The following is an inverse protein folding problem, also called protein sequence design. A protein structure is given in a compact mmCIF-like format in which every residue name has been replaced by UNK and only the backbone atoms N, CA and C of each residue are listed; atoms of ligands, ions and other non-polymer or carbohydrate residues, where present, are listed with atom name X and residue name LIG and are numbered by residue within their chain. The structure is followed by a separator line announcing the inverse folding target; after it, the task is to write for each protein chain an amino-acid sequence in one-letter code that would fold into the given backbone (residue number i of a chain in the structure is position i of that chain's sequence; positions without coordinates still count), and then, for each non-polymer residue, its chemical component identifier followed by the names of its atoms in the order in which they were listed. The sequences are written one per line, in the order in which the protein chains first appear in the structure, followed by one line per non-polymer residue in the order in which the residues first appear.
data_IF_433878419720
#
_entry.id   IF_433878419720
#
_cell.length_a   1.000
_cell.length_b   1.000
_cell.length_c   1.000
_cell.angle_alpha   90.00
_cell.angle_beta   90.00
_cell.angle_gamma   90.00
#
_symmetry.space_group_name_H-M   'P 1'
#
loop_
_entity.id
_entity.type
_entity.pdbx_description
1 polymer ?
#
# COMPACT_ATOMS: atom_id res chain seq x y z
N UNK A 1 -13.68 -10.03 18.92
CA UNK A 1 -13.32 -11.03 18.27
C UNK A 1 -11.86 -11.51 18.71
N UNK A 2 -11.35 -12.47 18.97
CA UNK A 2 -9.86 -12.81 18.56
C UNK A 2 -9.77 -12.78 17.29
N UNK A 3 -8.69 -12.23 16.64
CA UNK A 3 -8.40 -12.25 15.08
C UNK A 3 -7.38 -13.35 14.87
N UNK A 4 -7.10 -14.39 15.85
CA UNK A 4 -6.14 -15.89 16.02
C UNK A 4 -7.15 -16.37 15.48
N UNK A 5 -8.57 -16.37 16.07
CA UNK A 5 -9.33 -18.02 15.88
C UNK A 5 -10.29 -17.89 14.98
N UNK A 6 -10.26 -16.35 13.82
CA UNK A 6 -11.76 -16.26 12.67
C UNK A 6 -10.66 -16.08 11.92
N UNK A 7 -11.34 -16.44 10.19
CA UNK A 7 -10.63 -16.81 9.01
C UNK A 7 -11.02 -15.12 8.45
N UNK A 8 -10.39 -15.12 7.06
CA UNK A 8 -10.61 -13.72 6.52
C UNK A 8 -11.64 -13.24 6.58
N UNK A 9 -12.70 -14.26 5.84
CA UNK A 9 -13.64 -13.44 5.86
C UNK A 9 -14.93 -12.80 6.99
N UNK A 10 -14.54 -13.76 7.37
CA UNK A 10 -15.26 -13.38 8.36
C UNK A 10 -14.70 -12.51 9.54
N UNK A 11 -13.26 -12.05 9.41
CA UNK A 11 -13.36 -10.59 10.14
C UNK A 11 -12.76 -9.72 9.73
N UNK A 12 -13.26 -9.69 7.87
CA UNK A 12 -13.68 -8.68 7.07
C UNK A 12 -14.88 -7.60 7.60
N UNK A 13 -15.97 -8.97 8.29
CA UNK A 13 -17.31 -8.65 8.27
C UNK A 13 -17.50 -8.01 10.09
N UNK A 14 -16.51 -8.38 10.54
CA UNK A 14 -17.03 -8.35 11.98
C UNK A 14 -15.71 -7.69 13.17
N UNK A 15 -14.40 -7.78 12.65
CA UNK A 15 -13.10 -7.25 13.03
C UNK A 15 -13.34 -5.66 13.30
N UNK A 16 -13.15 -5.59 15.01
CA UNK A 16 -12.71 -3.92 15.11
C UNK A 16 -14.33 -3.15 15.65
N UNK A 17 -15.39 -4.03 15.49
CA UNK A 17 -16.74 -3.47 15.52
C UNK A 17 -17.45 -4.54 16.78
N UNK A 18 -17.84 -3.81 17.86
CA UNK A 18 -18.77 -4.29 18.85
C UNK A 18 -20.38 -3.54 18.92
N UNK A 19 -21.07 -4.27 18.31
CA UNK A 19 -22.47 -3.41 18.51
C UNK A 19 -23.51 -3.41 20.01
N UNK A 20 -22.47 -4.17 20.67
CA UNK A 20 -23.07 -3.23 22.41
C UNK A 20 -22.79 -2.15 22.79
N UNK A 21 -21.36 -1.70 22.29
CA UNK A 21 -21.21 -0.43 22.87
C UNK A 21 -21.51 1.02 21.78
N UNK A 22 -22.54 0.01 20.67
CA UNK A 22 -22.70 1.38 19.89
C UNK A 22 -24.34 0.97 20.07
N UNK A 23 -25.14 1.52 20.93
CA UNK A 23 -26.29 1.43 21.10
C UNK A 23 -27.26 0.04 19.73
N UNK A 24 -26.85 -0.96 19.91
CA UNK A 24 -27.27 -2.48 18.97
C UNK A 24 -27.27 -2.09 17.72
N UNK A 25 -26.38 -0.92 17.31
CA UNK A 25 -26.22 -1.11 15.99
C UNK A 25 -25.52 -1.54 14.84
N UNK A 26 -26.53 -2.55 14.05
CA UNK A 26 -25.48 -3.76 13.44
C UNK A 26 -24.15 -2.70 12.23
N UNK A 27 -24.56 -1.97 11.82
CA UNK A 27 -23.74 -1.23 11.38
C UNK A 27 -22.52 -0.52 11.66
N UNK A 28 -21.63 0.13 11.63
CA UNK A 28 -20.67 1.36 11.99
C UNK A 28 -21.26 2.55 12.10
N UNK A 29 -22.05 3.29 13.21
CA UNK A 29 -21.81 4.65 12.80
C UNK A 29 -20.78 5.52 12.47
N UNK A 30 -21.17 6.34 11.78
CA UNK A 30 -20.20 7.44 11.37
C UNK A 30 -20.52 8.55 12.17
N UNK A 31 -19.36 8.86 13.79
CA UNK A 31 -18.88 9.91 14.34
C UNK A 31 -18.64 10.95 13.81
N UNK A 32 -19.01 11.58 12.96
CA UNK A 32 -19.02 12.92 12.66
C UNK A 32 -18.73 14.27 13.69
N UNK A 33 -17.81 14.02 14.77
CA UNK A 33 -17.61 15.22 15.03
C UNK A 33 -15.79 15.75 15.52
N UNK A 34 -15.86 16.51 15.98
CA UNK A 34 -14.45 17.38 16.04
C UNK A 34 -13.90 16.78 17.50
N UNK A 35 -14.32 16.88 18.42
CA UNK A 35 -13.95 16.70 19.90
C UNK A 35 -15.06 16.00 20.61
N UNK A 36 -14.27 15.44 21.94
CA UNK A 36 -15.25 14.53 22.75
C UNK A 36 -15.34 15.06 24.15
N UNK A 37 -16.35 14.93 24.55
CA UNK A 37 -16.17 15.37 26.26
C UNK A 37 -15.73 14.29 27.27
N UNK A 38 -15.03 15.17 28.05
CA UNK A 38 -14.03 14.29 29.22
C UNK A 38 -15.27 14.29 30.27
N UNK A 39 -14.91 13.27 31.42
CA UNK A 39 -16.11 12.97 32.52
C UNK A 39 -15.90 13.71 33.77
N UNK A 40 -14.02 13.81 33.67
CA UNK A 40 -13.47 14.99 34.85
C UNK A 40 -12.11 15.72 34.56
N UNK A 41 -11.34 16.33 34.95
CA UNK A 41 -10.22 16.75 34.97
C UNK A 41 -9.05 15.81 34.79
N UNK A 42 -9.40 14.58 35.87
CA UNK A 42 -8.63 13.94 35.86
C UNK A 42 -8.32 12.30 34.54
N UNK A 43 -9.59 12.45 34.33
CA UNK A 43 -9.73 11.37 33.20
C UNK A 43 -9.17 12.31 31.60
N UNK A 44 -9.29 13.93 31.84
CA UNK A 44 -8.48 14.35 30.67
C UNK A 44 -7.08 14.16 30.58
N UNK A 45 -6.74 14.34 31.78
CA UNK A 45 -4.89 14.14 32.44
C UNK A 45 -4.52 13.33 31.66
N UNK A 46 -5.25 12.18 32.08
CA UNK A 46 -4.79 10.82 31.68
C UNK A 46 -4.88 10.21 29.89
N UNK A 47 -5.73 10.93 29.34
CA UNK A 47 -5.83 10.44 28.29
C UNK A 47 -4.63 11.50 27.53
N UNK A 48 -4.66 12.57 27.97
CA UNK A 48 -3.20 13.83 27.45
C UNK A 48 -1.98 13.14 27.51
N UNK A 49 -1.48 12.18 28.99
CA UNK A 49 -0.93 11.78 28.71
C UNK A 49 -0.43 10.27 28.58
N UNK A 50 -0.89 9.85 27.79
CA UNK A 50 -1.32 8.50 27.57
C UNK A 50 -1.13 7.29 28.33
N UNK A 51 -1.38 7.44 29.41
CA UNK A 51 -1.99 6.34 30.65
C UNK A 51 -3.27 5.80 30.62
N UNK A 52 -4.34 6.23 29.51
CA UNK A 52 -5.43 5.28 29.06
C UNK A 52 -6.21 5.83 27.75
N UNK A 53 -6.61 5.02 27.47
CA UNK A 53 -7.25 4.88 25.87
C UNK A 53 -8.44 5.47 25.76
N UNK A 54 -8.92 6.26 24.80
CA UNK A 54 -10.54 6.79 24.33
C UNK A 54 -9.71 8.16 23.72
N UNK A 55 -10.96 9.04 23.33
CA UNK A 55 -11.06 9.84 22.30
C UNK A 55 -11.23 10.84 22.56
N UNK A 56 -10.04 12.10 22.41
CA UNK A 56 -9.96 13.69 22.10
C UNK A 56 -10.71 14.15 21.42
N UNK A 57 -9.84 14.22 20.18
CA UNK A 57 -10.22 14.88 19.15
C UNK A 57 -9.79 14.19 17.84
N UNK A 58 -10.67 14.38 16.91
CA UNK A 58 -10.86 12.96 15.87
C UNK A 58 -9.54 13.54 14.97
N UNK A 59 -8.81 13.95 14.82
CA UNK A 59 -7.52 14.45 14.05
C UNK A 59 -6.92 13.53 14.28
N UNK A 60 -6.95 12.84 16.42
CA UNK A 60 -5.95 11.90 16.99
C UNK A 60 -6.81 10.10 16.54
N UNK A 61 -7.84 10.61 16.51
CA UNK A 61 -8.50 9.33 16.96
C UNK A 61 -10.26 9.45 16.78
N UNK A 62 -10.83 8.54 15.97
CA UNK A 62 -12.22 8.53 15.99
C UNK A 62 -12.99 7.36 16.03
N UNK A 63 -14.15 6.85 16.58
CA UNK A 63 -14.59 5.61 17.00
C UNK A 63 -14.88 5.29 15.42
N UNK A 64 -15.64 5.73 14.38
CA UNK A 64 -15.68 5.19 13.11
C UNK A 64 -14.07 4.73 12.54
N UNK A 65 -13.25 5.16 12.61
CA UNK A 65 -11.71 5.60 12.30
C UNK A 65 -10.89 4.13 12.42
N UNK A 66 -11.47 4.26 14.20
CA UNK A 66 -10.65 3.13 14.87
C UNK A 66 -11.40 1.96 14.66
N UNK A 67 -12.65 1.73 14.00
CA UNK A 67 -13.13 0.38 13.49
C UNK A 67 -12.31 -0.12 12.14
N UNK A 68 -11.98 0.76 11.35
CA UNK A 68 -11.40 0.68 10.13
C UNK A 68 -10.04 -0.01 10.46
N UNK A 69 -9.15 0.83 11.12
CA UNK A 69 -7.85 0.54 11.87
C UNK A 69 -7.91 -0.92 12.09
N UNK A 70 -8.38 -1.46 13.31
CA UNK A 70 -8.65 -2.40 14.07
C UNK A 70 -9.13 -3.25 12.90
N UNK A 71 -9.84 -3.41 12.01
CA UNK A 71 -10.04 -4.38 10.74
C UNK A 71 -9.33 -4.78 9.55
N UNK A 72 -8.27 -3.85 9.36
CA UNK A 72 -7.61 -4.14 8.28
C UNK A 72 -6.39 -4.39 9.46
N UNK A 73 -5.75 -4.13 10.81
CA UNK A 73 -4.76 -4.55 11.32
C UNK A 73 -5.37 -6.06 11.22
N UNK A 74 -6.54 -6.37 11.82
CA UNK A 74 -7.03 -7.97 11.99
C UNK A 74 -6.97 -8.61 10.41
N UNK A 75 -6.73 -7.66 9.57
CA UNK A 75 -7.06 -8.64 8.28
C UNK A 75 -5.48 -8.97 7.82
N UNK A 76 -4.65 -7.87 7.89
CA UNK A 76 -3.07 -7.93 7.87
C UNK A 76 -2.51 -8.72 8.48
N UNK A 77 -2.63 -9.40 10.34
CA UNK A 77 -2.38 -10.12 11.31
C UNK A 77 -1.44 -9.33 11.94
N UNK A 78 -1.47 -7.79 12.04
CA UNK A 78 -0.74 -6.93 12.84
C UNK A 78 -1.06 -6.45 14.12
N UNK A 79 -0.24 -5.72 15.16
CA UNK A 79 -0.53 -5.63 16.27
C UNK A 79 -0.98 -4.26 16.41
N UNK A 80 -0.94 -3.19 15.55
CA UNK A 80 -1.60 -1.94 15.52
C UNK A 80 -1.92 -0.90 14.12
N UNK A 81 -2.39 -0.30 14.02
CA UNK A 81 -3.00 0.26 12.78
C UNK A 81 -3.21 1.68 12.50
N UNK A 82 -3.02 2.65 12.05
CA UNK A 82 -2.95 3.82 11.97
C UNK A 82 -3.50 4.51 10.38
N UNK A 83 -4.97 4.76 10.52
CA UNK A 83 -5.50 5.50 9.17
C UNK A 83 -5.44 6.77 8.93
N UNK A 84 -5.08 6.99 7.99
CA UNK A 84 -4.90 8.67 7.30
C UNK A 84 -5.22 8.96 5.89
N UNK A 85 -5.36 10.05 6.23
CA UNK A 85 -6.05 10.87 3.96
C UNK A 85 -6.09 10.00 3.06
N UNK A 86 -4.83 9.31 3.26
CA UNK A 86 -4.05 9.31 1.70
C UNK A 86 -2.81 8.00 1.75
N UNK A 87 -2.90 6.76 0.86
CA UNK A 87 -1.52 6.37 1.14
C UNK A 87 -0.43 7.17 1.13
N UNK A 88 -0.12 8.07 0.16
CA UNK A 88 1.14 8.72 0.32
C UNK A 88 0.99 9.49 1.59
N UNK A 89 0.36 9.51 2.15
CA UNK A 89 0.27 10.32 3.62
C UNK A 89 0.42 9.13 4.22
N UNK A 90 0.34 7.75 4.81
CA UNK A 90 0.54 7.21 5.33
C UNK A 90 2.06 6.49 5.45
N UNK A 91 2.61 6.48 3.56
CA UNK A 91 4.56 6.19 3.41
C UNK A 91 5.02 7.61 4.08
N UNK A 92 4.00 8.56 3.87
CA UNK A 92 5.37 10.30 4.35
C UNK A 92 5.25 9.97 6.02
N UNK A 93 3.96 9.40 6.47
CA UNK A 93 4.23 9.67 7.76
C UNK A 93 5.05 8.97 8.40
N UNK A 94 4.69 7.88 8.14
CA UNK A 94 5.99 6.37 8.23
C UNK A 94 7.05 6.56 8.00
N UNK A 95 7.77 7.17 7.07
CA UNK A 95 9.28 7.48 7.12
C UNK A 95 9.89 8.93 7.93
N UNK A 96 8.49 9.36 8.28
CA UNK A 96 8.98 11.11 9.08
C UNK A 96 8.98 10.53 10.58
N UNK A 97 8.02 9.39 11.11
CA UNK A 97 8.42 9.00 12.50
C UNK A 97 9.91 8.00 12.70
N UNK A 98 10.04 7.33 11.29
CA UNK A 98 11.26 6.36 11.45
C UNK A 98 12.36 7.43 11.17
N UNK A 99 12.55 8.41 10.72
CA UNK A 99 14.26 8.84 9.96
C UNK A 99 13.80 10.23 10.38
N UNK A 100 15.31 10.80 10.69
CA UNK A 100 15.56 12.45 11.20
C UNK A 100 16.37 12.90 10.15
N UNK A 101 16.49 14.16 9.96
CA UNK A 101 17.44 14.36 9.25
C UNK A 101 18.91 13.91 9.23
N UNK A 102 19.68 13.82 8.11
CA UNK A 102 20.70 13.21 7.98
C UNK A 102 20.60 11.51 7.95
N UNK A 103 19.51 11.31 8.21
CA UNK A 103 19.33 9.69 8.00
C UNK A 103 19.29 9.29 6.58
N UNK A 104 19.00 7.78 6.69
CA UNK A 104 19.29 7.47 4.58
C UNK A 104 17.79 6.14 4.56
N UNK A 105 17.35 6.03 3.90
CA UNK A 105 16.73 4.59 3.31
C UNK A 105 17.06 4.52 1.98
N UNK A 106 16.77 2.92 2.42
CA UNK A 106 17.02 2.03 0.70
C UNK A 106 16.24 1.39 0.14
N UNK A 107 15.63 1.75 -0.79
CA UNK A 107 14.47 2.09 -1.61
C UNK A 107 14.35 1.48 -2.49
N UNK A 108 12.96 0.71 -3.39
CA UNK A 108 12.98 0.02 -4.45
C UNK A 108 12.58 1.03 -5.82
N UNK A 109 13.07 0.46 -6.50
CA UNK A 109 13.23 1.49 -8.22
C UNK A 109 11.91 1.63 -8.62
N UNK A 110 11.21 0.18 -8.75
CA UNK A 110 9.86 -0.05 -8.93
C UNK A 110 8.58 0.60 -7.84
N UNK A 111 8.27 1.46 -8.07
CA UNK A 111 7.20 2.47 -7.18
C UNK A 111 6.29 2.86 -7.78
N UNK A 112 5.29 3.38 -7.12
CA UNK A 112 4.11 4.20 -7.51
C UNK A 112 5.11 5.54 -7.95
N UNK A 113 4.30 6.26 -8.92
CA UNK A 113 5.14 7.50 -9.26
C UNK A 113 5.81 8.98 -7.91
N UNK A 114 4.35 8.54 -7.44
CA UNK A 114 4.40 9.84 -6.36
C UNK A 114 5.88 9.27 -5.68
N UNK A 115 5.62 7.59 -4.94
CA UNK A 115 6.50 7.66 -4.00
C UNK A 115 7.89 7.78 -4.59
N UNK A 116 8.09 7.49 -5.63
CA UNK A 116 9.42 8.00 -6.13
C UNK A 116 9.95 9.10 -6.17
N UNK A 117 8.93 9.97 -6.23
CA UNK A 117 9.03 11.40 -6.36
C UNK A 117 9.40 11.91 -4.79
N UNK A 118 8.64 11.24 -3.85
CA UNK A 118 8.71 11.39 -2.37
C UNK A 118 10.27 11.25 -2.35
N UNK A 119 10.99 10.03 -2.53
CA UNK A 119 11.94 9.33 -1.78
C UNK A 119 12.88 10.42 -2.78
N UNK A 120 12.83 10.44 -3.89
CA UNK A 120 13.45 11.59 -4.60
C UNK A 120 13.78 13.09 -4.96
N UNK A 121 12.94 13.88 -4.26
CA UNK A 121 12.75 15.10 -4.23
C UNK A 121 12.35 15.73 -3.79
N UNK A 122 11.27 14.92 -2.10
CA UNK A 122 10.50 15.98 -1.45
C UNK A 122 11.53 15.35 -0.15
N UNK A 123 12.17 13.90 0.41
CA UNK A 123 11.73 13.66 1.43
C UNK A 123 13.78 14.38 1.67
N UNK A 124 14.81 14.50 0.71
CA UNK A 124 16.24 15.69 0.75
C UNK A 124 16.06 16.81 1.36
N UNK A 125 14.00 17.32 1.29
CA UNK A 125 14.24 18.95 1.82
C UNK A 125 14.37 18.76 3.26
N UNK A 126 13.93 17.35 3.66
CA UNK A 126 13.94 17.34 5.41
C UNK A 126 15.31 16.89 5.79
N UNK A 127 16.00 16.56 5.00
CA UNK A 127 17.79 16.17 4.99
C UNK A 127 17.54 14.21 4.98
N UNK A 128 16.61 13.96 4.41
CA UNK A 128 16.35 12.35 4.69
C UNK A 128 17.25 12.04 3.03
N UNK A 129 17.88 11.10 3.15
CA UNK A 129 18.73 10.53 1.85
C UNK A 129 18.60 9.13 1.86
N UNK A 130 17.97 8.79 -0.09
CA UNK A 130 17.77 7.64 -0.84
C UNK A 130 18.34 6.90 -1.62
N UNK A 131 18.87 5.67 -1.26
CA UNK A 131 19.42 4.92 -2.72
C UNK A 131 18.58 3.84 -3.00
N UNK A 132 18.47 3.81 -4.29
CA UNK A 132 17.12 3.37 -5.00
C UNK A 132 17.99 2.27 -5.47
N UNK A 133 17.20 0.84 -5.45
CA UNK A 133 17.93 -0.81 -5.96
C UNK A 133 16.67 -1.04 -6.54
N UNK A 134 16.60 -2.18 -7.30
CA UNK A 134 16.00 -2.98 -8.29
C UNK A 134 15.60 -3.81 -7.81
N UNK A 135 13.92 -3.98 -7.98
CA UNK A 135 13.63 -5.16 -7.12
C UNK A 135 14.01 -6.51 -7.05
N UNK A 136 14.33 -6.86 -8.01
CA UNK A 136 15.48 -8.24 -7.79
C UNK A 136 16.62 -8.22 -7.76
N UNK A 137 17.10 -7.36 -7.17
CA UNK A 137 18.95 -6.87 -7.13
C UNK A 137 18.57 -7.01 -5.56
N UNK A 138 18.67 -8.31 -4.93
CA UNK A 138 19.16 -8.34 -3.40
C UNK A 138 20.41 -8.30 -2.70
N UNK A 139 21.32 -8.25 -3.73
CA UNK A 139 22.58 -8.21 -3.47
C UNK A 139 22.59 -6.45 -3.28
N UNK A 140 22.38 -5.94 -4.28
CA UNK A 140 22.36 -4.58 -4.30
C UNK A 140 21.78 -3.78 -3.13
N UNK A 141 20.31 -4.19 -2.32
CA UNK A 141 19.62 -3.83 -1.30
C UNK A 141 21.37 -4.05 -0.10
N UNK A 142 21.60 -4.97 -0.17
CA UNK A 142 22.89 -5.69 0.76
C UNK A 142 23.71 -4.13 1.04
N UNK A 143 24.19 -4.23 -0.36
CA UNK A 143 25.38 -3.01 -0.55
C UNK A 143 25.02 -1.62 -0.81
N UNK A 144 23.72 -1.37 -0.57
CA UNK A 144 23.24 -0.01 -0.74
C UNK A 144 23.03 0.80 1.32
N UNK A 145 23.04 -0.42 2.01
CA UNK A 145 23.09 -0.19 3.48
C UNK A 145 24.10 0.93 3.89
N UNK A 146 23.99 1.73 4.79
CA UNK A 146 24.98 2.56 5.26
C UNK A 146 24.63 2.21 6.61
N UNK A 147 25.93 3.31 7.57
CA UNK A 147 25.77 3.43 9.20
C UNK A 147 24.37 3.97 9.65
N UNK A 148 23.68 4.81 8.77
CA UNK A 148 23.05 5.86 8.89
C UNK A 148 21.37 5.43 8.01
N UNK A 149 21.44 3.92 7.67
CA UNK A 149 20.35 3.90 6.95
C UNK A 149 19.20 3.32 8.23
N UNK A 150 17.98 3.80 8.10
CA UNK A 150 16.75 3.39 8.34
C UNK A 150 16.01 2.62 8.50
N UNK A 151 15.76 1.96 7.08
CA UNK A 151 14.66 0.69 6.78
C UNK A 151 15.28 0.72 5.54
N UNK A 152 14.13 -0.84 4.96
CA UNK A 152 14.57 -0.68 3.64
C UNK A 152 12.86 -0.34 3.19
N UNK A 153 12.54 0.24 2.06
CA UNK A 153 11.27 0.44 1.39
C UNK A 153 11.13 -0.22 0.39
N UNK A 154 9.53 -0.81 0.04
CA UNK A 154 9.70 -1.07 -1.49
C UNK A 154 7.92 -1.72 -1.76
N UNK A 155 7.84 -2.30 -2.72
CA UNK A 155 6.12 -2.52 -3.30
C UNK A 155 6.50 -3.76 -3.43
N UNK A 156 5.68 -4.69 -2.74
CA UNK A 156 5.70 -6.41 -2.72
C UNK A 156 6.12 -6.90 -4.58
N UNK A 157 4.27 -6.01 -5.49
CA UNK A 157 4.67 -5.48 -6.90
C UNK A 157 4.89 -4.26 -7.11
N UNK A 158 6.19 -4.20 -7.59
CA UNK A 158 6.36 -2.94 -8.75
C UNK A 158 5.18 -2.17 -9.60
N UNK A 159 5.57 -0.94 -9.23
CA UNK A 159 4.17 0.19 -10.63
C UNK A 159 4.99 0.83 -11.46
N UNK A 160 4.94 0.46 -12.50
CA UNK A 160 3.91 -0.84 -13.07
C UNK A 160 4.56 -1.73 -14.24
N UNK A 161 6.05 -1.85 -13.68
CA UNK A 161 6.38 -3.03 -14.29
C UNK A 161 6.48 -4.47 -14.20
N UNK A 162 5.90 -4.29 -12.80
CA UNK A 162 5.11 -5.77 -12.16
C UNK A 162 6.16 -6.59 -12.08
N UNK A 163 7.27 -6.29 -11.52
CA UNK A 163 8.55 -7.00 -10.95
C UNK A 163 8.36 -7.31 -9.62
N UNK A 164 8.20 -8.29 -9.46
CA UNK A 164 8.38 -8.70 -7.87
C UNK A 164 9.71 -8.63 -6.82
N UNK A 165 9.22 -8.07 -6.06
CA UNK A 165 10.54 -7.93 -4.55
C UNK A 165 10.72 -8.56 -3.97
N UNK A 166 11.80 -10.02 -3.73
CA UNK A 166 12.05 -10.92 -3.41
C UNK A 166 12.09 -10.40 -1.50
N UNK A 167 11.13 -10.53 -1.26
CA UNK A 167 10.61 -9.87 0.38
C UNK A 167 11.40 -10.92 0.82
N UNK A 168 11.27 -12.43 1.38
CA UNK A 168 12.12 -13.18 2.56
C UNK A 168 13.09 -12.88 2.28
N UNK A 169 14.24 -12.54 1.13
CA UNK A 169 15.46 -12.38 0.85
C UNK A 169 16.10 -11.03 1.61
N UNK A 170 15.09 -10.13 1.27
CA UNK A 170 15.43 -8.80 1.77
C UNK A 170 14.80 -8.24 2.77
N UNK A 171 14.27 -9.25 3.69
CA UNK A 171 13.89 -9.42 4.79
C UNK A 171 15.01 -10.03 5.82
N UNK A 172 15.81 -10.52 5.25
CA UNK A 172 17.23 -10.98 6.18
C UNK A 172 18.01 -10.45 6.14
N UNK A 173 18.06 -9.72 4.68
CA UNK A 173 19.23 -8.46 4.72
C UNK A 173 18.54 -7.13 5.96
N UNK A 174 17.47 -6.95 5.69
CA UNK A 174 17.07 -5.73 7.11
C UNK A 174 17.17 -6.15 8.20
N UNK A 175 16.75 -7.63 8.68
CA UNK A 175 17.00 -7.88 10.20
C UNK A 175 18.88 -8.28 10.64
N UNK A 176 19.32 -8.65 9.55
CA UNK A 176 21.30 -8.58 9.58
C UNK A 176 21.55 -6.96 9.84
N UNK A 177 20.61 -5.83 9.41
CA UNK A 177 21.47 -4.65 9.59
C UNK A 177 21.23 -4.28 10.77
N UNK A 178 19.92 -4.74 11.63
CA UNK A 178 19.20 -4.40 12.28
C UNK A 178 18.11 -3.14 11.90
N UNK A 179 17.47 -3.17 10.93
CA UNK A 179 16.42 -2.31 10.43
C UNK A 179 15.62 -2.56 9.87
N UNK A 180 14.32 -2.18 9.98
CA UNK A 180 12.85 -2.83 9.76
C UNK A 180 12.75 -2.82 8.50
N UNK A 181 11.99 -3.99 7.72
CA UNK A 181 11.40 -4.04 6.12
C UNK A 181 9.88 -2.94 5.72
N UNK A 182 10.12 -2.04 5.11
CA UNK A 182 8.73 -1.35 5.06
C UNK A 182 8.14 -2.30 3.96
N UNK A 183 7.14 -2.25 3.31
CA UNK A 183 5.95 -3.02 2.10
C UNK A 183 4.98 -2.18 2.03
N UNK A 184 5.05 -1.40 0.84
CA UNK A 184 3.74 -0.95 0.42
C UNK A 184 2.91 -1.96 -0.64
N UNK A 185 1.85 -3.28 0.09
CA UNK A 185 0.92 -4.22 -0.04
C UNK A 185 -0.21 -3.68 -0.88
N UNK A 186 -0.30 -2.46 -1.57
CA UNK A 186 -1.79 -1.96 -1.82
C UNK A 186 -2.25 -2.67 -3.13
N UNK A 187 -1.60 -3.40 -4.02
CA UNK A 187 -1.99 -4.11 -5.41
C UNK A 187 -2.78 -5.53 -4.70
N UNK A 188 -1.65 -5.91 -3.34
CA UNK A 188 -2.18 -7.89 -3.55
C UNK A 188 -3.24 -7.68 -1.87
N UNK A 189 -3.63 -6.39 -1.33
CA UNK A 189 -4.26 -6.47 -0.14
C UNK A 189 -3.49 -7.41 0.82
N UNK A 190 -4.29 -6.90 2.04
CA UNK A 190 -4.41 -8.36 2.73
C UNK A 190 -4.81 -9.94 2.52
N UNK A 191 -5.63 -10.00 1.48
CA UNK A 191 -6.00 -11.24 1.18
C UNK A 191 -5.27 -12.15 0.12
N UNK A 192 -4.58 -11.19 -0.75
CA UNK A 192 -3.20 -12.12 -1.74
C UNK A 192 -2.16 -12.74 -0.73
N UNK A 193 -2.03 -11.55 0.26
CA UNK A 193 -0.72 -11.56 1.07
C UNK A 193 -0.55 -10.70 2.03
N UNK A 194 -0.08 -11.39 3.24
CA UNK A 194 0.23 -11.06 4.33
C UNK A 194 1.68 -10.78 4.48
N UNK A 195 2.42 -9.59 3.76
CA UNK A 195 3.61 -9.29 4.22
C UNK A 195 4.16 -9.69 5.43
N UNK A 196 4.26 -9.48 6.84
CA UNK A 196 4.02 -9.93 7.90
C UNK A 196 5.00 -12.02 8.05
N UNK A 197 4.14 -12.27 7.02
CA UNK A 197 4.12 -13.90 7.22
C UNK A 197 5.55 -13.85 6.43
N UNK A 198 6.09 -13.51 5.31
CA UNK A 198 7.49 -13.07 4.87
C UNK A 198 8.49 -12.30 5.54
N UNK A 199 7.69 -11.60 6.65
CA UNK A 199 9.34 -10.79 7.58
C UNK A 199 9.14 -8.84 7.21
N UNK A 200 8.21 -8.97 6.61
CA UNK A 200 8.11 -7.94 6.66
C UNK A 200 7.80 -7.14 8.47
N UNK A 201 8.28 -5.95 8.64
CA UNK A 201 7.80 -5.16 9.73
C UNK A 201 6.83 -4.34 10.22
N UNK A 202 7.01 -3.13 8.91
CA UNK A 202 6.11 -2.38 8.82
C UNK A 202 5.34 -2.51 7.25
N UNK A 203 4.02 -2.65 6.95
CA UNK A 203 2.81 -2.61 6.35
C UNK A 203 1.93 -1.13 6.29
N UNK A 204 1.92 -0.34 4.60
CA UNK A 204 1.71 0.63 4.15
C UNK A 204 0.47 -0.02 3.12
N UNK A 205 -0.64 0.86 3.06
CA UNK A 205 -1.84 0.69 1.47
C UNK A 205 -2.32 1.73 1.61
N UNK A 206 -2.13 2.13 0.31
CA UNK A 206 -3.55 3.18 -0.26
C UNK A 206 -4.58 2.46 -0.40
N UNK A 207 -5.27 2.37 0.84
CA UNK A 207 -6.79 2.40 1.21
C UNK A 207 -7.93 2.60 -0.07
N UNK A 208 -7.75 3.77 -0.26
CA UNK A 208 -8.35 3.83 -1.94
C UNK A 208 -8.52 3.20 -3.38
N UNK A 209 -7.76 2.01 -3.24
CA UNK A 209 -7.57 1.09 -4.34
C UNK A 209 -8.46 -0.31 -4.19
N UNK A 210 -7.77 -1.53 -4.15
CA UNK A 210 -8.91 -2.42 -4.00
C UNK A 210 -9.72 -2.47 -2.50
N UNK A 211 -9.02 -1.86 -1.52
CA UNK A 211 -9.65 -2.35 -0.51
C UNK A 211 -10.98 -1.44 -0.31
N UNK A 212 -11.28 0.11 -0.93
CA UNK A 212 -12.38 0.95 -1.58
C UNK A 212 -13.05 -0.14 -2.28
N UNK A 213 -12.43 -0.43 -3.82
CA UNK A 213 -12.66 -0.99 -4.40
C UNK A 213 -13.61 -0.61 -5.37
N UNK A 214 -13.65 0.76 -5.61
CA UNK A 214 -15.05 1.61 -5.84
C UNK A 214 -14.90 2.86 -6.24
N UNK A 215 -13.35 3.49 -6.42
CA UNK A 215 -13.10 4.66 -6.57
C UNK A 215 -13.87 6.12 -5.94
N UNK A 216 -14.58 6.09 -5.17
CA UNK A 216 -15.04 6.51 -4.29
C UNK A 216 -14.68 7.19 -2.93
N UNK A 217 -13.50 6.74 -2.69
CA UNK A 217 -13.00 6.97 -1.36
C UNK A 217 -11.46 6.73 -1.15
N UNK A 218 -10.88 8.36 -0.77
CA UNK A 218 -9.32 8.06 -0.56
C UNK A 218 -9.07 7.70 0.56
N UNK A 219 -7.88 7.08 1.16
CA UNK A 219 -7.60 6.35 2.94
C UNK A 219 -6.13 6.17 2.34
N UNK A 220 -5.19 6.24 3.30
CA UNK A 220 -4.18 5.22 3.86
C UNK A 220 -4.02 4.38 4.90
N UNK A 221 -3.30 3.31 5.44
CA UNK A 221 -3.18 3.02 6.38
C UNK A 221 -1.36 2.56 6.53
N UNK A 222 -1.59 2.43 7.82
CA UNK A 222 0.27 2.32 8.59
C UNK A 222 -0.36 1.01 9.24
N UNK A 223 0.20 -0.21 9.43
CA UNK A 223 0.45 -1.30 9.85
C UNK A 223 1.39 -1.69 10.66
N UNK A 224 1.63 -2.17 11.89
CA UNK A 224 2.81 -2.77 12.47
C UNK A 224 2.43 -3.57 12.63
N UNK A 225 3.24 -5.14 12.26
CA UNK A 225 3.45 -6.10 12.75
C UNK A 225 3.49 -6.74 14.33
N UNK A 226 4.86 -5.61 15.05
CA UNK A 226 5.06 -5.68 16.54
C UNK A 226 6.22 -7.05 16.44
N UNK A 227 7.12 -7.41 15.32
CA UNK A 227 7.85 -8.13 15.34
C UNK A 227 9.56 -7.91 15.36
N UNK A 228 9.37 -6.11 15.13
CA UNK A 228 10.50 -5.66 14.96
C UNK A 228 11.17 -4.78 17.02
N UNK A 229 12.27 -5.53 16.38
CA UNK A 229 12.80 -5.26 18.70
C UNK A 229 13.41 -4.01 18.09
N UNK A 230 12.82 -2.43 19.05
CA UNK A 230 13.38 -1.03 18.39
C UNK A 230 14.44 -0.67 19.53
N UNK A 231 14.66 -1.76 20.20
CA UNK A 231 15.54 -1.49 21.34
C UNK A 231 16.51 -2.51 21.41
N UNK A 232 16.67 -3.22 20.04
CA UNK A 232 17.88 -4.26 19.78
C UNK A 232 18.90 -3.37 19.45
N UNK A 233 19.05 -2.08 18.79
CA UNK A 233 20.34 -1.22 18.65
C UNK A 233 20.43 -0.06 18.72
N UNK A 234 20.77 1.08 18.96
CA UNK A 234 20.77 2.73 18.99
C UNK A 234 20.28 3.27 17.76
N UNK A 235 20.12 2.68 16.79
CA UNK A 235 19.27 3.24 15.17
C UNK A 235 18.14 3.99 15.86
N UNK A 236 17.34 3.99 16.45
CA UNK A 236 16.02 4.65 16.64
C UNK A 236 16.12 5.19 17.68
N UNK A 237 16.82 6.24 18.43
CA UNK A 237 16.82 7.10 19.49
C UNK A 237 15.20 7.61 19.71
N UNK A 238 14.97 8.32 18.61
CA UNK A 238 13.08 8.60 18.55
C UNK A 238 12.12 7.55 19.47
N UNK A 239 12.47 6.49 19.03
CA UNK A 239 11.67 5.08 20.15
C UNK A 239 12.21 5.04 21.12
N UNK A 240 12.92 4.91 21.73
CA UNK A 240 14.18 4.24 22.70
C UNK A 240 14.49 5.34 24.03
N UNK A 241 14.79 6.78 23.45
CA UNK A 241 15.11 7.70 24.42
C UNK A 241 13.47 8.61 24.84
N UNK A 242 13.85 8.99 26.44
CA UNK A 242 12.67 9.88 26.95
C UNK A 242 12.33 11.08 25.74
N UNK A 243 10.53 11.14 25.52
CA UNK A 243 10.29 11.80 24.50
C UNK A 243 10.04 13.12 25.46
N UNK A 244 10.33 14.63 25.35
CA UNK A 244 10.15 15.66 26.24
C UNK A 244 8.57 15.76 25.83
N UNK A 245 8.14 15.86 24.91
CA UNK A 245 6.75 16.16 24.54
C UNK A 245 5.66 15.25 25.28
N UNK A 246 6.10 14.16 25.95
CA UNK A 246 5.21 13.32 26.63
C UNK A 246 6.18 12.88 28.02
N UNK A 247 6.46 14.12 29.03
CA UNK A 247 7.28 13.53 29.96
C UNK A 247 8.46 12.92 30.22
N UNK A 248 8.59 12.72 29.39
CA UNK A 248 10.14 11.97 29.20
C UNK A 248 9.65 10.59 28.93
N UNK A 249 8.69 9.72 28.75
CA UNK A 249 7.98 8.34 27.88
C UNK A 249 9.46 7.88 26.95
N UNK A 250 9.40 6.80 26.76
CA UNK A 250 9.83 5.98 26.01
C UNK A 250 8.88 5.04 25.64
N UNK A 251 9.05 5.62 23.94
CA UNK A 251 7.81 4.93 23.52
C UNK A 251 7.92 3.29 23.22
N UNK A 252 8.86 2.75 22.71
CA UNK A 252 9.61 1.47 22.69
C UNK A 252 9.56 0.56 24.48
N UNK A 253 9.45 1.44 25.55
CA UNK A 253 9.52 0.85 26.71
C UNK A 253 8.25 0.51 26.84
N UNK A 254 7.87 1.75 26.91
CA UNK A 254 6.01 1.77 27.41
C UNK A 254 5.03 1.05 26.25
N UNK A 255 5.12 1.25 25.16
CA UNK A 255 3.84 0.34 24.14
C UNK A 255 4.63 -0.95 23.70
N UNK A 256 6.19 -1.49 23.42
CA UNK A 256 6.37 -2.50 23.18
C UNK A 256 5.89 -3.13 21.39
N UNK A 257 5.08 -3.92 21.29
CA UNK A 257 4.63 -4.44 19.95
C UNK A 257 4.03 -3.25 19.47
N UNK A 258 3.60 -2.18 19.52
CA UNK A 258 2.53 -0.92 18.90
C UNK A 258 3.24 0.27 19.31
N UNK A 259 4.49 0.19 19.58
CA UNK A 259 5.64 1.54 19.59
C UNK A 259 5.49 2.67 18.83
N UNK A 260 5.85 1.62 17.38
CA UNK A 260 5.65 2.26 16.10
C UNK A 260 4.53 3.64 16.05
N UNK A 261 3.65 2.70 15.68
CA UNK A 261 1.89 3.00 15.54
C UNK A 261 1.81 4.53 16.75
N UNK A 262 1.85 4.26 18.07
CA UNK A 262 1.73 4.64 19.27
C UNK A 262 2.63 6.26 18.75
N UNK A 263 3.96 6.29 18.24
CA UNK A 263 4.99 7.63 18.10
C UNK A 263 3.95 8.15 16.87
N UNK A 264 3.83 7.27 15.84
CA UNK A 264 3.59 7.83 14.41
C UNK A 264 2.33 8.45 14.96
N UNK A 265 1.14 8.12 15.91
CA UNK A 265 0.24 8.47 16.69
C UNK A 265 0.02 10.10 17.47
N UNK A 266 1.04 9.66 18.38
CA UNK A 266 0.92 10.80 19.39
C UNK A 266 1.81 12.01 19.11
N UNK A 267 2.68 12.11 18.06
CA UNK A 267 3.60 13.05 17.71
C UNK A 267 2.74 13.64 15.73
N UNK A 268 3.46 12.25 15.36
CA UNK A 268 3.11 12.20 13.05
C UNK A 268 1.82 12.84 13.22
N UNK A 269 0.60 12.48 13.42
CA UNK A 269 -1.04 12.87 13.23
C UNK A 269 -1.03 13.83 14.01
N UNK A 270 -0.65 13.57 15.06
CA UNK A 270 -0.85 14.83 15.75
C UNK A 270 -0.53 16.15 15.28
N UNK A 271 0.70 16.47 14.77
CA UNK A 271 1.60 17.56 14.51
C UNK A 271 0.97 18.00 12.89
N UNK A 272 1.01 16.91 12.27
CA UNK A 272 1.22 16.90 10.44
C UNK A 272 -0.52 17.01 10.18
N UNK A 273 -1.19 16.18 10.99
CA UNK A 273 -2.32 16.48 11.03
C UNK A 273 -3.15 15.17 9.13
N UNK A 274 -2.12 14.32 9.17
CA UNK A 274 -3.38 13.72 7.81
C UNK A 274 -4.45 12.74 8.43
N UNK A 275 -5.12 13.48 8.81
CA UNK A 275 -6.21 12.46 9.66
C UNK A 275 -7.53 11.96 8.52
N UNK A 276 -7.49 10.87 8.72
CA UNK A 276 -8.98 10.30 7.76
C UNK A 276 -10.58 10.75 8.50
N UNK A 277 -11.10 11.04 7.49
CA UNK A 277 -12.79 11.60 7.75
C UNK A 277 -13.61 10.40 7.86
N UNK A 278 -13.92 10.51 8.79
CA UNK A 278 -14.98 9.15 9.28
C UNK A 278 -15.97 8.57 8.22
N UNK A 279 -16.35 9.44 7.39
CA UNK A 279 -17.30 9.45 5.93
C UNK A 279 -16.37 8.40 5.03
N UNK A 280 -15.25 8.90 5.14
CA UNK A 280 -14.22 7.86 4.12
C UNK A 280 -14.04 6.26 4.63
N UNK A 281 -13.90 6.43 5.83
CA UNK A 281 -13.18 5.15 6.38
C UNK A 281 -14.70 4.35 6.86
N UNK A 282 -16.09 4.70 6.63
CA UNK A 282 -17.31 3.96 6.65
C UNK A 282 -17.43 3.38 5.27
N UNK A 283 -16.97 4.41 4.23
CA UNK A 283 -16.99 4.10 2.78
C UNK A 283 -16.19 3.14 2.36
N UNK A 284 -15.15 2.78 2.85
CA UNK A 284 -13.97 1.84 3.26
C UNK A 284 -14.34 0.33 3.32
N UNK A 285 -14.96 0.80 4.81
CA UNK A 285 -15.43 -0.68 5.91
C UNK A 285 -16.85 -1.60 4.61
N UNK A 286 -17.35 -0.93 4.17
CA UNK A 286 -18.23 -1.49 3.06
C UNK A 286 -17.65 -2.29 1.98
N UNK A 287 -16.16 -1.62 1.50
CA UNK A 287 -15.28 -1.80 0.47
C UNK A 287 -14.76 -3.64 1.10
N UNK A 288 -14.50 -3.14 2.43
CA UNK A 288 -13.77 -4.29 3.26
C UNK A 288 -14.12 -5.73 3.14
N UNK A 289 -15.89 -5.49 3.28
CA UNK A 289 -16.78 -6.85 3.46
C UNK A 289 -16.45 -7.23 2.41
N UNK A 290 -16.75 -7.01 0.81
CA UNK A 290 -16.50 -8.00 -0.15
C UNK A 290 -15.12 -8.57 -0.61
N UNK A 291 -14.18 -7.59 0.06
CA UNK A 291 -12.64 -7.69 -0.42
C UNK A 291 -12.45 -9.15 -1.68
N UNK A 292 -12.71 -10.27 -0.74
CA UNK A 292 -12.23 -11.77 -0.84
C UNK A 292 -12.69 -11.63 -2.47
N UNK A 293 -14.23 -11.74 -2.06
CA UNK A 293 -15.07 -12.12 -3.44
C UNK A 293 -14.66 -11.29 -4.77
N UNK A 294 -14.32 -9.80 -4.73
CA UNK A 294 -13.86 -9.56 -5.32
C UNK A 294 -12.39 -9.61 -5.82
N UNK A 295 -11.38 -9.84 -4.98
CA UNK A 295 -9.94 -10.08 -5.41
C UNK A 295 -9.96 -11.72 -6.40
N UNK A 296 -10.42 -12.52 -5.83
CA UNK A 296 -10.96 -13.88 -6.76
C UNK A 296 -11.07 -13.28 -7.81
N UNK A 297 -12.40 -12.56 -8.23
CA UNK A 297 -13.17 -12.07 -9.48
C UNK A 297 -11.69 -10.99 -10.32
N UNK A 298 -11.13 -10.44 -9.36
CA UNK A 298 -10.39 -9.43 -10.41
C UNK A 298 -8.94 -10.60 -10.89
N UNK A 299 -8.36 -11.56 -9.70
CA UNK A 299 -7.30 -12.52 -10.27
C UNK A 299 -7.88 -13.39 -11.38
N UNK A 300 -8.86 -14.02 -11.33
CA UNK A 300 -9.70 -14.67 -12.52
C UNK A 300 -9.81 -14.07 -13.57
N UNK A 301 -10.15 -12.78 -13.79
CA UNK A 301 -9.94 -12.06 -14.75
C UNK A 301 -8.85 -11.50 -15.21
N UNK A 302 -7.76 -11.12 -14.53
CA UNK A 302 -6.66 -10.93 -15.09
C UNK A 302 -5.76 -11.99 -15.89
N UNK A 303 -5.79 -13.74 -15.06
CA UNK A 303 -5.63 -14.83 -15.60
C UNK A 303 -5.91 -14.91 -17.19
N UNK A 304 -7.14 -14.94 -17.58
CA UNK A 304 -7.85 -15.10 -18.87
C UNK A 304 -7.09 -13.69 -19.36
N UNK A 305 -7.02 -12.52 -18.90
CA UNK A 305 -6.17 -11.49 -19.94
C UNK A 305 -5.07 -11.76 -19.83
N UNK A 306 -4.26 -12.10 -19.17
CA UNK A 306 -3.02 -12.64 -19.54
C UNK A 306 -2.55 -13.44 -20.75
N UNK A 307 -3.54 -14.24 -20.64
CA UNK A 307 -3.73 -15.60 -21.56
C UNK A 307 -4.41 -14.63 -22.91
N UNK A 308 -4.77 -14.40 -22.54
CA UNK A 308 -5.75 -13.66 -24.15
C UNK A 308 -4.26 -12.66 -24.95
N UNK A 309 -3.77 -11.65 -23.87
CA UNK A 309 -2.53 -10.98 -24.58
C UNK A 309 -1.65 -11.33 -24.87
N UNK A 310 -1.35 -12.92 -24.10
CA UNK A 310 -0.24 -13.28 -24.55
C UNK A 310 -0.01 -14.21 -26.02
N UNK A 311 -1.25 -14.08 -26.08
CA UNK A 311 -1.41 -14.81 -27.66
C UNK A 311 -2.02 -14.15 -28.70
N UNK A 312 -2.13 -12.43 -28.49
CA UNK A 312 -2.68 -11.67 -29.75
C UNK A 312 -1.34 -11.26 -30.22
N UNK A 313 -1.67 -11.27 -31.36
CA UNK A 313 -0.39 -10.69 -32.99
C UNK A 313 -0.43 -9.18 -32.37
N UNK A 314 -1.25 -8.21 -32.83
CA UNK A 314 -0.46 -6.93 -32.03
C UNK A 314 0.05 -6.90 -30.34
N UNK A 315 0.67 -7.82 -29.50
CA UNK A 315 0.95 -7.35 -28.49
C UNK A 315 2.58 -8.12 -28.76
N UNK A 316 3.85 -7.46 -27.69
CA UNK A 316 5.06 -7.37 -28.18
C UNK A 316 4.76 -8.14 -26.95
N UNK A 317 4.91 -7.99 -25.71
CA UNK A 317 4.95 -8.64 -24.65
C UNK A 317 4.06 -8.43 -23.14
N UNK A 318 4.15 -9.12 -22.41
CA UNK A 318 3.04 -9.43 -21.22
C UNK A 318 3.76 -9.66 -19.59
N UNK A 319 3.83 -8.17 -19.04
CA UNK A 319 4.68 -8.48 -17.88
C UNK A 319 3.38 -8.71 -16.81
N UNK A 320 3.14 -10.35 -15.91
CA UNK A 320 2.41 -10.19 -14.97
C UNK A 320 3.12 -11.86 -14.68
N UNK A 321 3.12 -11.59 -13.26
CA UNK A 321 3.94 -12.85 -12.99
C UNK A 321 3.53 -14.74 -12.84
N UNK A 322 1.98 -14.80 -13.45
CA UNK A 322 1.48 -15.96 -14.01
C UNK A 322 1.44 -15.53 -15.88
N UNK A 323 2.42 -14.89 -16.55
CA UNK A 323 2.38 -14.71 -17.97
C UNK A 323 3.78 -16.10 -17.84
N UNK A 324 3.78 -16.36 -19.03
CA UNK A 324 4.41 -17.68 -19.35
C UNK A 324 6.51 -17.26 -19.65
N UNK A 325 6.74 -17.72 -19.03
CA UNK A 325 8.17 -17.59 -18.92
C UNK A 325 8.91 -16.31 -17.96
N UNK A 326 7.80 -15.67 -17.09
CA UNK A 326 7.99 -14.84 -16.38
C UNK A 326 9.09 -14.99 -15.18
N UNK A 327 10.06 -14.03 -15.16
CA UNK A 327 11.22 -14.31 -14.20
C UNK A 327 10.80 -14.40 -12.83
N UNK A 328 9.67 -14.09 -12.25
CA UNK A 328 9.02 -14.34 -10.88
C UNK A 328 8.39 -14.96 -10.51
N UNK A 329 7.56 -15.84 -11.43
CA UNK A 329 6.68 -16.96 -11.78
C UNK A 329 7.13 -17.74 -10.13
N UNK A 330 8.24 -18.89 -10.27
CA UNK A 330 7.90 -19.45 -8.45
C UNK A 330 8.07 -18.60 -7.32
N UNK A 331 8.54 -16.99 -7.34
CA UNK A 331 8.54 -16.73 -5.86
C UNK A 331 7.03 -16.01 -6.12
N UNK A 332 6.46 -15.60 -7.36
CA UNK A 332 4.80 -15.51 -7.04
C UNK A 332 3.71 -16.59 -6.33
N UNK A 333 4.51 -18.10 -6.96
CA UNK A 333 3.78 -19.43 -6.57
C UNK A 333 3.90 -19.28 -4.84
N UNK A 334 5.02 -18.92 -4.48
CA UNK A 334 5.17 -18.89 -3.25
C UNK A 334 4.67 -18.22 -1.99
N UNK A 335 5.40 -16.68 -2.31
CA UNK A 335 4.81 -15.54 -1.76
C UNK A 335 3.21 -15.00 -1.61
N UNK A 336 2.60 -15.46 -3.48
CA UNK A 336 0.97 -15.03 -3.92
C UNK A 336 0.02 -16.66 -4.23
N UNK A 337 0.16 -17.16 -3.23
CA UNK A 337 -0.38 -18.63 -3.29
C UNK A 337 -2.29 -18.40 -4.22
N UNK A 338 -2.53 -17.52 -3.59
CA UNK A 338 -4.34 -17.42 -4.56
C UNK A 338 -4.19 -16.21 -5.17
N UNK A 339 -3.19 -15.73 -5.96
CA UNK A 339 -3.22 -14.87 -7.42
C UNK A 339 -2.31 -13.83 -6.90
N UNK A 340 -2.14 -13.37 -8.28
CA UNK A 340 -0.54 -12.28 -8.11
C UNK A 340 -1.30 -11.39 -7.99
N UNK A 341 -2.64 -10.92 -8.26
CA UNK A 341 -3.70 -9.53 -8.51
C UNK A 341 -3.98 -9.42 -9.63
N UNK A 342 -4.49 -8.27 -9.99
CA UNK A 342 -5.31 -7.78 -11.56
C UNK A 342 -4.66 -6.59 -11.86
N UNK A 343 -3.06 -6.22 -11.89
CA UNK A 343 -2.07 -4.95 -12.60
C UNK A 343 -2.00 -6.11 -13.77
N UNK A 344 -1.49 -5.79 -14.88
CA UNK A 344 -1.03 -6.15 -16.27
C UNK A 344 -0.23 -5.31 -16.48
N UNK A 345 0.95 -5.13 -17.05
CA UNK A 345 1.44 -4.44 -18.14
C UNK A 345 2.12 -5.21 -19.35
N UNK A 346 1.70 -4.45 -20.15
CA UNK A 346 1.75 -4.92 -22.10
C UNK A 346 2.37 -4.17 -22.71
N UNK A 347 2.68 -4.51 -23.76
CA UNK A 347 3.54 -3.81 -24.97
C UNK A 347 2.98 -3.95 -26.29
N UNK A 348 2.57 -3.07 -26.78
CA UNK A 348 1.69 -2.99 -28.42
C UNK A 348 3.03 -2.90 -29.44
N UNK A 349 2.76 -3.61 -30.50
CA UNK A 349 3.53 -3.28 -31.77
C UNK A 349 2.96 -2.36 -32.28
N UNK A 350 4.56 -1.50 -32.86
CA UNK A 350 4.06 -0.03 -33.34
C UNK A 350 4.39 0.92 -32.41
N UNK A 351 4.65 0.75 -30.93
CA UNK A 351 5.53 1.85 -29.88
C UNK A 351 4.05 2.60 -29.30
N UNK A 352 4.92 4.07 -29.29
CA UNK A 352 4.30 4.98 -28.93
C UNK A 352 2.56 5.39 -29.41
N UNK A 353 2.61 5.56 -30.60
CA UNK A 353 1.51 5.81 -31.96
C UNK A 353 0.77 4.72 -31.66
N UNK A 354 1.32 3.47 -31.95
CA UNK A 354 0.24 2.63 -31.60
C UNK A 354 -0.95 2.02 -30.06
N UNK A 355 -0.01 2.36 -28.80
CA UNK A 355 -0.38 2.87 -27.71
C UNK A 355 -1.48 3.63 -27.52
N UNK A 356 -0.77 5.15 -27.59
CA UNK A 356 -2.05 6.08 -28.21
C UNK A 356 -3.21 5.69 -29.14
N UNK A 357 -3.11 5.19 -29.75
CA UNK A 357 -4.49 4.71 -31.11
C UNK A 357 -5.75 3.59 -29.82
N UNK A 358 -4.86 2.66 -29.67
CA UNK A 358 -5.78 1.75 -29.03
C UNK A 358 -6.07 1.92 -27.69
N UNK A 359 -5.34 2.73 -26.95
CA UNK A 359 -6.30 3.82 -25.88
C UNK A 359 -7.52 4.74 -26.56
N UNK A 360 -7.41 5.44 -27.68
CA UNK A 360 -8.17 6.18 -28.08
C UNK A 360 -9.55 5.46 -28.55
N UNK A 361 -9.02 4.21 -28.73
CA UNK A 361 -10.78 3.54 -29.10
C UNK A 361 -11.22 2.17 -28.43
N UNK A 362 -10.39 1.95 -27.33
CA UNK A 362 -11.67 1.47 -26.11
C UNK A 362 -12.52 2.02 -25.57
N UNK A 363 -13.49 1.46 -25.10
CA UNK A 363 -14.53 2.33 -24.73
C UNK A 363 -15.11 1.79 -23.46
N UNK A 364 -15.22 0.67 -23.05
CA UNK A 364 -15.55 -0.12 -21.89
C UNK A 364 -14.18 0.51 -20.72
N UNK A 365 -13.11 0.04 -21.37
CA UNK A 365 -12.05 0.46 -20.08
C UNK A 365 -12.10 1.45 -20.18
N UNK A 366 -11.86 2.38 -19.11
CA UNK A 366 -11.65 3.58 -19.05
C UNK A 366 -10.38 3.92 -18.75
N UNK A 367 -9.88 4.96 -19.43
CA UNK A 367 -8.81 6.00 -19.74
C UNK A 367 -8.43 7.26 -18.67
N UNK A 368 -7.83 6.64 -17.52
CA UNK A 368 -7.11 7.35 -16.32
C UNK A 368 -6.68 7.04 -15.33
N UNK A 369 -5.80 7.91 -14.63
CA UNK A 369 -4.98 7.53 -13.50
C UNK A 369 -5.34 7.04 -12.33
N UNK A 370 -5.72 5.46 -12.52
CA UNK A 370 -5.84 5.26 -11.24
C UNK A 370 -5.97 3.44 -11.29
N UNK A 371 -5.73 2.49 -10.40
CA UNK A 371 -6.01 1.54 -10.02
C UNK A 371 -6.72 0.88 -8.97
N UNK A 372 -7.25 -0.45 -9.39
CA UNK A 372 -8.17 -1.27 -8.17
C UNK A 372 -9.15 -0.86 -8.10
N UNK A 373 -9.84 -0.07 -9.32
CA UNK A 373 -11.55 -0.05 -9.45
C UNK A 373 -12.33 -1.70 -9.41
N UNK A 374 -13.61 -1.22 -9.10
CA UNK A 374 -14.28 -2.50 -9.95
C UNK A 374 -14.62 -2.58 -11.43
N UNK A 375 -14.07 -1.60 -11.89
CA UNK A 375 -14.17 -0.91 -13.59
C UNK A 375 -12.80 -1.60 -14.01
N UNK A 376 -12.86 -1.60 -15.05
CA UNK A 376 -11.19 -1.82 -15.78
C UNK A 376 -10.65 -0.64 -16.54
N UNK A 377 -9.47 -0.25 -15.96
CA UNK A 377 -8.97 0.61 -16.33
C UNK A 377 -7.53 0.44 -17.24
N UNK A 378 -7.38 1.47 -17.94
CA UNK A 378 -6.13 1.34 -18.91
C UNK A 378 -5.27 2.54 -18.94
N UNK A 379 -4.16 2.63 -19.23
CA UNK A 379 -3.30 4.08 -19.14
C UNK A 379 -2.10 3.73 -20.08
N UNK A 380 -1.75 4.90 -20.81
CA UNK A 380 -0.52 5.05 -21.56
C UNK A 380 0.39 5.01 -20.65
N UNK A 381 1.39 4.86 -20.31
CA UNK A 381 1.88 5.74 -19.04
C UNK A 381 3.27 6.63 -19.17
N UNK A 382 3.75 6.53 -20.94
CA UNK A 382 5.15 7.05 -21.48
C UNK A 382 4.01 8.57 -22.35
N UNK A 383 2.55 8.80 -23.05
CA UNK A 383 1.64 9.10 -23.19
C UNK A 383 1.31 10.74 -22.03
N UNK A 384 0.98 9.77 -20.92
CA UNK A 384 0.25 10.32 -19.89
C UNK A 384 0.94 10.68 -18.60
N UNK A 385 1.48 9.72 -17.60
CA UNK A 385 1.76 9.84 -15.90
C UNK A 385 3.06 10.45 -16.09
N UNK A 386 4.12 9.77 -17.00
CA UNK A 386 5.61 10.09 -17.41
C UNK A 386 6.39 10.97 -18.93
N UNK A 387 5.27 11.49 -19.46
CA UNK A 387 5.50 11.65 -20.85
C UNK A 387 6.52 13.05 -20.71
N UNK A 388 6.76 13.68 -19.66
CA UNK A 388 7.63 14.64 -19.24
C UNK A 388 9.69 13.75 -19.16
N UNK A 389 9.38 12.27 -19.10
CA UNK A 389 10.61 11.83 -18.43
C UNK A 389 11.24 11.29 -20.20
N UNK A 390 12.63 11.54 -19.60
CA UNK A 390 13.75 11.14 -20.92
C UNK A 390 13.58 9.70 -20.63
N UNK A 391 14.68 8.88 -21.42
CA UNK A 391 14.18 7.41 -22.13
C UNK A 391 14.97 7.38 -20.74
N UNK A 392 16.22 7.70 -20.74
CA UNK A 392 17.12 7.18 -19.47
C UNK A 392 15.88 6.95 -18.11
N UNK A 393 15.40 7.88 -17.83
CA UNK A 393 14.56 7.66 -16.55
C UNK A 393 13.23 6.85 -16.36
N UNK A 394 12.65 6.52 -18.26
CA UNK A 394 11.51 5.95 -18.34
C UNK A 394 12.29 4.66 -18.08
N UNK A 395 13.83 4.13 -18.34
CA UNK A 395 14.17 2.79 -18.15
C UNK A 395 14.48 2.32 -17.36
N UNK A 396 15.11 3.23 -15.94
CA UNK A 396 14.99 3.06 -14.90
C UNK A 396 13.88 2.86 -13.86
N UNK A 397 12.70 3.67 -14.66
CA UNK A 397 11.67 2.71 -14.02
C UNK A 397 10.91 1.85 -14.27
N UNK A 398 11.20 1.12 -15.28
CA UNK A 398 10.64 -0.17 -15.81
C UNK A 398 9.59 0.73 -16.56
N UNK A 399 9.67 1.85 -17.62
CA UNK A 399 8.97 1.88 -17.96
C UNK A 399 9.52 1.92 -19.60
N UNK A 400 8.70 1.79 -20.86
CA UNK A 400 8.29 1.76 -22.44
C UNK A 400 7.53 2.56 -22.62
N UNK A 401 7.77 3.10 -23.83
CA UNK A 401 7.11 4.03 -25.09
C UNK A 401 5.99 3.09 -25.57
N UNK A 402 5.74 1.80 -25.82
CA UNK A 402 4.94 0.77 -26.26
C UNK A 402 4.21 0.27 -25.11
N UNK A 403 4.64 0.54 -23.50
CA UNK A 403 3.73 0.31 -22.49
C UNK A 403 2.45 0.78 -22.42
N UNK A 404 0.99 -0.52 -22.40
CA UNK A 404 0.05 -0.27 -21.44
C UNK A 404 -0.45 -0.62 -20.33
N UNK A 405 -0.75 -0.28 -18.98
CA UNK A 405 -0.70 -0.30 -17.77
C UNK A 405 -2.72 -0.31 -17.75
N UNK A 406 -2.63 -2.26 -17.15
CA UNK A 406 -4.10 -2.47 -17.35
C UNK A 406 -4.14 -2.68 -16.06
N UNK A 407 -5.34 -2.30 -15.34
CA UNK A 407 -6.16 -2.58 -13.72
C UNK A 407 -7.58 -3.71 -14.28
N UNK A 408 -7.14 -4.87 -14.45
CA UNK A 408 -8.70 -5.27 -14.35
C UNK A 408 -9.64 -5.57 -13.77
N UNK A 409 -11.08 -5.38 -14.28
CA UNK A 409 -11.81 -5.17 -13.19
C UNK A 409 -13.17 -6.42 -13.25
N UNK A 410 -14.09 -6.00 -12.57
CA UNK A 410 -15.03 -7.37 -12.51
C UNK A 410 -15.91 -7.74 -13.44
N UNK A 411 -15.79 -6.59 -14.63
CA UNK A 411 -16.97 -7.29 -15.65
C UNK A 411 -16.47 -8.62 -16.25
N UNK A 412 -17.77 -9.06 -17.29
CA UNK A 412 -17.82 -10.43 -17.83
C UNK A 412 -16.41 -9.89 -18.96
N UNK A 413 -15.78 -10.77 -18.62
CA UNK A 413 -14.46 -11.22 -19.77
C UNK A 413 -14.42 -11.10 -20.96
N UNK A 414 -15.48 -11.60 -21.54
CA UNK A 414 -15.82 -11.36 -22.77
C UNK A 414 -16.17 -10.00 -23.64
N UNK A 415 -17.06 -9.02 -22.68
CA UNK A 415 -16.88 -7.31 -22.71
C UNK A 415 -15.76 -6.64 -23.02
N UNK A 416 -15.13 -7.35 -21.85
CA UNK A 416 -13.51 -6.75 -21.98
C UNK A 416 -12.58 -7.09 -23.12
N UNK A 417 -12.64 -8.67 -23.62
CA UNK A 417 -11.76 -8.51 -24.74
C UNK A 417 -12.58 -8.63 -26.17
N UNK A 418 -13.80 -7.97 -26.29
CA UNK A 418 -14.23 -7.26 -26.90
C UNK A 418 -14.19 -5.89 -27.45
N UNK A 419 -13.98 -4.98 -26.26
CA UNK A 419 -13.37 -4.00 -26.23
C UNK A 419 -12.18 -3.67 -26.79
N UNK A 420 -11.12 -4.99 -26.03
CA UNK A 420 -9.76 -4.51 -26.68
C UNK A 420 -9.60 -5.00 -28.20
N UNK A 421 -10.41 -5.98 -28.57
CA UNK A 421 -10.37 -6.35 -30.02
C UNK A 421 -10.82 -4.85 -31.09
N UNK A 422 -11.60 -3.82 -30.54
CA UNK A 422 -12.14 -2.73 -31.22
C UNK A 422 -10.92 -2.09 -31.13
N UNK A 423 -10.01 -1.86 -29.82
CA UNK A 423 -8.62 -1.08 -29.56
C UNK A 423 -7.79 -1.17 -30.58
N UNK A 424 -7.78 -2.89 -30.71
CA UNK A 424 -6.44 -3.58 -31.77
C UNK A 424 -6.51 -3.52 -33.13
N UNK A 425 -7.67 -3.75 -33.64
CA UNK A 425 -8.32 -3.21 -34.73
C UNK A 425 -8.37 -1.54 -35.17
N UNK A 426 -8.00 -0.71 -34.68
CA UNK A 426 -7.90 0.43 -34.44
C UNK A 426 -6.20 1.07 -35.26
N UNK A 427 -5.33 -0.47 -35.43
CA UNK A 427 -4.09 -0.25 -34.87
C UNK A 427 -3.45 -0.82 -36.81
N UNK A 428 -4.32 -1.80 -37.20
CA UNK A 428 -4.52 -2.05 -39.06
C UNK A 428 -4.01 -0.98 -40.07
N UNK A 429 -3.81 0.66 -39.66
CA UNK A 429 -3.84 1.75 -39.81
C UNK A 429 -2.44 2.50 -39.91
N UNK A 430 -2.14 1.92 -38.83
CA UNK A 430 -0.41 2.02 -38.15
C UNK A 430 0.85 1.45 -38.23
#
# INVERSE_FOLDING_TARGET
MDPKTYKFDTLSLHAGYQPSKNAGSRQVPIYQTTSYMFDDVDHAAALFNLERGGHIYSRMSNPTVQVLEERVCALEGGTAALATASGMSAIFLTIMTLCNAGDHMVVSSQLYGGTVNLFRLTLPKFGIKTTFVKPRDTEGFKKAIQPNTKGIFGELVGNPGNELMNMPEVSNIAKEAGIPLIIDSTYQTPYLCRPFEHGADLVVHSLTKWMSGNGSSMAGILVEGGTFDWMQNDKFPSMTEPYEGYHGLSFAEEFGPTAFTMMARAEGMRDMGPCLAPQNAWNILHGLETLSLRMEKHCSNALKMVEYLSNHESVAWVSHASAPGHPDKELAEKILPKGTGSMIAFGIKGGKEAGAAFINNVKLASHLANVGDARTLVIHPASATHSQMDEATLKFAGLSHDMIRLSVGLEDFEDIVNDFEDGFLSLIHI
#
